data_IF_838992779029
#
_entry.id   IF_838992779029
#
_cell.length_a   1.000
_cell.length_b   1.000
_cell.length_c   1.000
_cell.angle_alpha   90.00
_cell.angle_beta   90.00
_cell.angle_gamma   90.00
#
_symmetry.space_group_name_H-M   'P 1'
#
loop_
_entity.id
_entity.type
_entity.pdbx_description
1 polymer ?
#
# COMPACT_ATOMS: atom_id res chain seq x y z
N UNK A 1 -7.28 -19.70 -11.08
CA UNK A 1 -7.37 -19.06 -12.13
C UNK A 1 -6.56 -17.99 -12.55
N UNK A 2 -5.70 -17.66 -11.58
CA UNK A 2 -4.82 -16.52 -12.38
C UNK A 2 -3.19 -17.05 -12.10
N UNK A 3 -2.87 -18.83 -12.40
CA UNK A 3 -1.82 -19.39 -12.78
C UNK A 3 -2.30 -19.54 -14.09
N UNK A 4 -3.39 -19.81 -14.57
CA UNK A 4 -3.00 -19.98 -16.07
C UNK A 4 -3.11 -18.34 -17.08
N UNK A 5 -2.88 -17.43 -16.91
CA UNK A 5 -2.34 -16.11 -17.45
C UNK A 5 -1.37 -16.28 -17.52
N UNK A 6 -1.09 -15.43 -18.56
CA UNK A 6 0.52 -14.81 -19.23
C UNK A 6 0.93 -13.99 -18.24
N UNK A 7 1.43 -13.71 -18.09
CA UNK A 7 2.41 -12.44 -17.04
C UNK A 7 2.24 -11.19 -17.20
N UNK A 8 1.70 -10.88 -18.52
CA UNK A 8 1.19 -9.59 -18.77
C UNK A 8 -0.09 -9.49 -18.29
N UNK A 9 -1.13 -10.57 -19.10
CA UNK A 9 -1.78 -10.33 -18.87
C UNK A 9 -2.45 -10.35 -16.63
N UNK A 10 -1.38 -11.12 -16.39
CA UNK A 10 -2.14 -11.06 -14.85
C UNK A 10 -1.51 -9.45 -14.40
N UNK A 11 -0.51 -9.09 -14.89
CA UNK A 11 -0.27 -7.83 -14.23
C UNK A 11 -1.19 -7.02 -14.69
N UNK A 12 -1.37 -6.64 -16.28
CA UNK A 12 -2.49 -5.96 -15.95
C UNK A 12 -3.80 -5.72 -15.22
N UNK A 13 -3.99 -7.37 -15.08
CA UNK A 13 -5.25 -7.54 -13.92
C UNK A 13 -4.78 -6.87 -12.37
N UNK A 14 -3.73 -7.51 -11.94
CA UNK A 14 -3.25 -6.78 -10.89
C UNK A 14 -3.35 -5.38 -10.55
N UNK A 15 -2.85 -4.68 -11.52
CA UNK A 15 -2.45 -2.87 -12.06
C UNK A 15 -4.54 -2.33 -11.70
N UNK A 16 -5.03 -3.01 -12.49
CA UNK A 16 -6.68 -3.05 -12.38
C UNK A 16 -7.06 -3.30 -11.14
N UNK A 17 -7.06 -3.72 -10.48
CA UNK A 17 -7.57 -4.25 -8.50
C UNK A 17 -6.89 -3.29 -7.61
N UNK A 18 -5.60 -3.28 -8.21
CA UNK A 18 -5.40 -1.99 -7.69
C UNK A 18 -5.38 -0.64 -7.42
N UNK A 19 -5.13 -0.01 -8.79
CA UNK A 19 -6.13 1.18 -9.05
C UNK A 19 -7.80 1.44 -8.56
N UNK A 20 -8.44 0.61 -9.11
CA UNK A 20 -9.90 0.72 -9.17
C UNK A 20 -10.45 0.50 -6.95
N UNK A 21 -9.43 -0.73 -6.57
CA UNK A 21 -10.13 -1.24 -5.35
C UNK A 21 -9.14 -0.62 -4.06
N UNK A 22 -7.83 -1.64 -4.03
CA UNK A 22 -6.77 -0.96 -3.32
C UNK A 22 -6.44 0.37 -2.56
N UNK A 23 -6.15 1.63 -4.04
CA UNK A 23 -5.91 2.75 -4.11
C UNK A 23 -6.73 3.38 -3.57
N UNK A 24 -8.18 3.18 -3.55
CA UNK A 24 -8.97 3.79 -3.55
C UNK A 24 -9.17 3.73 -1.44
N UNK A 25 -9.77 2.67 -1.63
CA UNK A 25 -9.61 1.98 0.03
C UNK A 25 -8.54 2.82 0.71
N UNK A 26 -6.96 2.70 0.37
CA UNK A 26 -5.62 3.36 0.89
C UNK A 26 -6.34 4.70 1.04
N UNK A 27 -6.70 5.90 0.24
CA UNK A 27 -7.17 6.96 0.41
C UNK A 27 -7.74 7.38 0.97
N UNK A 28 -9.19 6.87 0.98
CA UNK A 28 -10.13 7.29 1.44
C UNK A 28 -10.66 6.68 2.93
N UNK A 29 -10.09 5.21 2.94
CA UNK A 29 -10.62 4.51 4.57
C UNK A 29 -9.39 4.61 5.29
N UNK A 30 -7.84 4.04 4.39
CA UNK A 30 -6.54 3.75 5.57
C UNK A 30 -5.84 4.88 5.66
N UNK A 31 -5.40 5.86 4.93
CA UNK A 31 -4.22 6.78 5.16
C UNK A 31 -4.87 8.05 5.64
N UNK A 32 -5.98 8.48 5.60
CA UNK A 32 -6.51 9.26 6.87
C UNK A 32 -6.57 9.12 8.09
N UNK A 33 -6.19 7.82 8.60
CA UNK A 33 -6.00 7.46 9.86
C UNK A 33 -4.72 7.47 10.61
N UNK A 34 -3.67 7.70 9.44
CA UNK A 34 -2.23 7.95 10.09
C UNK A 34 -1.80 9.06 11.50
N UNK A 35 -2.88 9.92 11.23
CA UNK A 35 -1.87 11.15 12.12
C UNK A 35 -2.19 10.40 13.58
N UNK A 36 -3.54 9.15 13.19
CA UNK A 36 -4.12 8.81 14.88
C UNK A 36 -2.80 7.80 15.55
N UNK A 37 -1.95 7.31 14.71
CA UNK A 37 -1.02 5.79 15.24
C UNK A 37 -0.04 6.67 15.96
N UNK A 38 0.62 5.66 16.81
CA UNK A 38 1.59 6.03 17.99
C UNK A 38 3.16 6.11 17.52
N UNK A 39 3.19 5.48 16.47
CA UNK A 39 4.52 5.18 16.15
C UNK A 39 4.12 4.92 14.46
N UNK A 40 4.71 5.69 13.27
CA UNK A 40 4.61 5.54 11.95
C UNK A 40 5.92 4.80 11.53
N UNK A 41 6.11 4.29 10.73
CA UNK A 41 7.48 3.58 10.44
C UNK A 41 7.23 3.41 8.77
N UNK A 42 8.12 4.75 7.94
CA UNK A 42 8.27 4.98 6.91
C UNK A 42 9.18 3.78 6.09
N UNK A 43 8.92 2.90 4.69
CA UNK A 43 9.68 2.18 4.11
C UNK A 43 10.40 2.76 3.05
N UNK A 44 11.96 2.49 2.46
CA UNK A 44 12.05 2.79 0.98
C UNK A 44 11.72 1.83 0.38
N UNK A 45 12.10 1.71 -1.33
CA UNK A 45 12.14 1.33 -1.99
C UNK A 45 12.38 -0.23 -2.14
N UNK A 46 13.41 -0.26 -1.75
CA UNK A 46 13.89 -2.02 -1.14
C UNK A 46 13.70 -2.50 0.29
N UNK A 47 12.25 -2.39 0.46
CA UNK A 47 11.36 -2.63 1.96
C UNK A 47 12.33 -2.09 3.36
N UNK A 48 13.02 -1.31 3.50
CA UNK A 48 14.27 -1.30 4.66
C UNK A 48 13.35 0.08 5.41
N UNK A 49 13.28 0.17 6.52
CA UNK A 49 13.17 1.63 7.36
C UNK A 49 13.47 2.36 6.67
N UNK A 50 13.43 3.68 6.80
CA UNK A 50 14.18 5.12 6.40
C UNK A 50 13.70 5.98 7.20
N UNK A 51 12.51 5.95 8.20
CA UNK A 51 12.38 6.62 8.78
C UNK A 51 11.49 6.60 9.68
N UNK A 52 11.25 7.05 10.98
CA UNK A 52 10.33 5.99 12.42
C UNK A 52 10.18 7.59 13.03
N UNK A 53 8.78 7.85 13.24
CA UNK A 53 8.18 9.16 13.43
C UNK A 53 7.60 8.20 14.94
N UNK A 54 7.59 8.76 16.31
CA UNK A 54 7.13 8.21 17.21
C UNK A 54 6.28 9.70 18.10
N UNK A 55 4.99 9.42 18.40
CA UNK A 55 4.04 10.45 19.01
C UNK A 55 4.87 10.73 20.33
N UNK A 56 5.18 12.29 20.56
CA UNK A 56 5.27 12.48 22.34
C UNK A 56 4.07 12.52 22.72
N UNK A 57 3.65 12.23 24.22
CA UNK A 57 2.76 12.38 24.81
C UNK A 57 2.65 13.12 25.57
#
# INVERSE_FOLDING_TARGET
RYSQLSEDAARAIAEGLWANINLKNLRENILPTRARADLILRKGANHLIEEVALRKL
#
